data_IF_014802673093
#
_entry.id   IF_014802673093
#
_cell.length_a   1.000
_cell.length_b   1.000
_cell.length_c   1.000
_cell.angle_alpha   90.00
_cell.angle_beta   90.00
_cell.angle_gamma   90.00
#
_symmetry.space_group_name_H-M   'P 1'
#
loop_
_entity.id
_entity.type
_entity.pdbx_description
1 polymer ?
#
# COMPACT_ATOMS: atom_id res chain seq x y z
N UNK A 1 18.42 -36.04 4.97
CA UNK A 1 17.38 -35.46 5.86
C UNK A 1 17.55 -33.80 5.19
N UNK A 2 18.35 -33.12 4.21
CA UNK A 2 18.61 -32.35 3.10
C UNK A 2 17.06 -32.12 2.25
N UNK A 3 16.87 -33.11 1.24
CA UNK A 3 16.21 -33.75 0.58
C UNK A 3 14.56 -33.90 0.82
N UNK A 4 14.23 -34.14 2.03
CA UNK A 4 13.16 -34.17 3.19
C UNK A 4 12.32 -32.82 2.84
N UNK A 5 13.68 -31.55 3.56
CA UNK A 5 12.96 -30.63 3.61
C UNK A 5 13.33 -29.90 2.58
N UNK A 6 13.80 -30.00 1.43
CA UNK A 6 13.70 -29.63 -0.31
C UNK A 6 11.96 -29.88 -0.65
N UNK A 7 11.86 -30.90 -0.38
CA UNK A 7 10.23 -31.55 -0.84
C UNK A 7 9.18 -31.14 -0.24
N UNK A 8 9.35 -30.44 1.28
CA UNK A 8 8.30 -30.01 1.74
C UNK A 8 8.41 -28.88 1.78
N UNK A 9 9.72 -28.03 0.93
CA UNK A 9 9.59 -26.82 0.66
C UNK A 9 8.59 -26.29 -0.77
N UNK A 10 9.19 -27.41 -1.45
CA UNK A 10 8.43 -27.60 -2.82
C UNK A 10 6.79 -27.82 -2.68
N UNK A 11 6.22 -28.75 -1.75
CA UNK A 11 5.14 -28.74 -1.58
C UNK A 11 4.18 -27.54 -0.99
N UNK A 12 4.82 -27.19 0.04
CA UNK A 12 4.39 -25.78 0.41
C UNK A 12 4.28 -24.73 -0.65
N UNK A 13 4.92 -24.60 -1.51
CA UNK A 13 5.25 -22.99 -2.37
C UNK A 13 3.73 -24.13 -3.64
N UNK A 14 4.08 -25.14 -3.55
CA UNK A 14 2.70 -25.78 -4.62
C UNK A 14 1.41 -25.48 -4.37
N UNK A 15 1.89 -25.58 -2.85
CA UNK A 15 -0.12 -25.55 -2.09
C UNK A 15 -0.35 -23.96 -2.16
N UNK A 16 0.62 -23.09 -1.62
CA UNK A 16 0.95 -21.73 -1.84
C UNK A 16 0.74 -21.08 -3.02
N UNK A 17 1.06 -21.29 -3.81
CA UNK A 17 0.74 -20.99 -5.38
C UNK A 17 0.37 -21.83 -6.08
N UNK A 18 -0.75 -22.68 -5.41
CA UNK A 18 -1.85 -23.17 -6.62
C UNK A 18 -3.00 -22.38 -7.11
N UNK A 19 -3.77 -22.31 -8.19
CA UNK A 19 -5.01 -21.49 -8.33
C UNK A 19 -5.79 -21.76 -7.60
N UNK A 20 -6.73 -23.03 -7.55
CA UNK A 20 -7.52 -23.23 -6.81
C UNK A 20 -7.65 -22.67 -5.31
N UNK A 21 -6.40 -22.86 -4.76
CA UNK A 21 -6.30 -22.36 -2.90
C UNK A 21 -6.40 -21.49 -3.34
N UNK A 22 -5.81 -20.69 -3.75
CA UNK A 22 -5.36 -18.97 -3.95
C UNK A 22 -7.02 -18.41 -3.78
N UNK A 23 -7.94 -19.03 -5.27
CA UNK A 23 -9.02 -18.51 -5.26
C UNK A 23 -10.11 -19.08 -4.10
N UNK A 24 -9.60 -20.43 -3.22
CA UNK A 24 -10.78 -20.77 -2.19
C UNK A 24 -10.04 -19.56 -0.83
N UNK A 25 -9.02 -19.29 -0.62
CA UNK A 25 -8.72 -18.23 0.23
C UNK A 25 -9.33 -17.02 0.06
N UNK A 26 -9.06 -16.70 -1.10
CA UNK A 26 -9.89 -15.34 -1.76
C UNK A 26 -10.75 -15.10 -0.94
N UNK A 27 -11.80 -15.98 -1.52
CA UNK A 27 -13.04 -16.41 -1.48
C UNK A 27 -13.41 -16.25 0.59
N UNK A 28 -12.39 -17.09 0.70
CA UNK A 28 -12.77 -16.93 2.75
C UNK A 28 -12.33 -15.37 3.13
N UNK A 29 -11.27 -14.85 2.60
CA UNK A 29 -11.11 -13.11 2.81
C UNK A 29 -12.13 -12.56 2.30
N UNK A 30 -12.96 -12.64 1.49
CA UNK A 30 -14.33 -12.08 0.70
C UNK A 30 -15.54 -12.29 2.34
N UNK A 31 -15.77 -13.80 2.78
CA UNK A 31 -16.55 -13.93 3.36
C UNK A 31 -16.30 -13.37 4.87
N UNK A 32 -14.82 -13.06 5.23
CA UNK A 32 -14.90 -12.80 6.13
C UNK A 32 -14.83 -10.98 6.18
N UNK A 33 -14.37 -10.49 4.84
CA UNK A 33 -15.18 -8.87 4.51
C UNK A 33 -16.44 -8.66 4.86
N UNK A 34 -17.05 -10.26 4.90
CA UNK A 34 -18.82 -9.54 5.13
C UNK A 34 -19.37 -9.41 6.75
N UNK A 35 -18.68 -10.29 6.99
CA UNK A 35 -19.00 -10.41 8.59
C UNK A 35 -18.39 -9.24 9.67
N UNK A 36 -17.06 -8.36 9.12
CA UNK A 36 -16.20 -7.43 9.70
C UNK A 36 -17.40 -6.67 9.97
N UNK A 37 -17.60 -6.54 11.17
CA UNK A 37 -18.12 -5.14 11.61
C UNK A 37 -17.44 -3.51 11.08
N UNK A 38 -16.47 -3.81 11.68
CA UNK A 38 -15.32 -2.62 11.57
C UNK A 38 -14.88 -2.37 9.90
N UNK A 39 -15.38 -1.19 8.96
CA UNK A 39 -15.19 -1.03 7.45
C UNK A 39 -13.31 -0.98 7.23
N UNK A 40 -12.44 -0.84 8.26
CA UNK A 40 -10.83 -0.77 7.87
C UNK A 40 -10.65 -2.09 8.03
N UNK A 41 -11.42 -3.27 8.73
CA UNK A 41 -11.02 -4.90 9.24
C UNK A 41 -11.70 -5.42 7.65
N UNK A 42 -13.20 -5.06 7.25
CA UNK A 42 -13.42 -5.42 5.53
C UNK A 42 -12.23 -4.77 4.66
N UNK A 43 -11.74 -3.39 4.40
CA UNK A 43 -10.88 -3.42 3.49
C UNK A 43 -9.31 -3.92 3.94
N UNK A 44 -8.78 -4.20 4.87
CA UNK A 44 -8.20 -5.42 4.85
C UNK A 44 -8.34 -7.16 4.50
N UNK A 45 -9.12 -7.02 4.48
CA UNK A 45 -9.92 -8.14 3.92
C UNK A 45 -10.12 -8.82 2.34
N UNK A 46 -10.51 -7.44 1.80
CA UNK A 46 -10.58 -7.42 0.46
C UNK A 46 -9.43 -7.09 -0.53
N UNK A 47 -8.38 -6.38 0.25
CA UNK A 47 -6.92 -6.37 -0.02
C UNK A 47 -6.59 -7.47 -0.18
N UNK A 48 -6.45 -8.39 0.84
CA UNK A 48 -5.89 -9.31 0.72
C UNK A 48 -6.46 -10.55 -0.33
N UNK A 49 -7.43 -10.37 -0.60
CA UNK A 49 -8.69 -11.27 -1.10
C UNK A 49 -7.68 -10.88 -2.56
N UNK A 50 -7.94 -9.87 -3.31
CA UNK A 50 -7.54 -9.49 -4.23
C UNK A 50 -5.98 -9.73 -4.40
N UNK A 51 -5.03 -9.40 -3.40
CA UNK A 51 -3.73 -10.23 -3.77
C UNK A 51 -3.48 -11.63 -3.96
N UNK A 52 -4.70 -12.19 -3.71
CA UNK A 52 -4.93 -14.06 -3.82
C UNK A 52 -5.34 -13.80 -5.48
N UNK A 53 -6.06 -13.55 -5.80
CA UNK A 53 -6.91 -13.66 -7.23
C UNK A 53 -6.49 -12.79 -8.58
N UNK A 54 -5.89 -11.44 -8.20
CA UNK A 54 -5.50 -10.74 -9.09
C UNK A 54 -6.52 -9.66 -9.91
N UNK A 55 -7.71 -9.79 -9.22
CA UNK A 55 -8.88 -9.90 -9.74
C UNK A 55 -9.60 -8.34 -9.41
N UNK A 56 -9.21 -7.12 -9.48
CA UNK A 56 -9.46 -6.12 -8.95
C UNK A 56 -10.75 -5.71 -9.23
N UNK A 57 -11.38 -5.73 -10.63
CA UNK A 57 -12.58 -5.49 -11.24
C UNK A 57 -13.80 -6.19 -10.24
N UNK A 58 -13.65 -7.42 -9.39
CA UNK A 58 -14.89 -8.05 -8.59
C UNK A 58 -15.11 -7.56 -7.48
N UNK A 59 -13.49 -6.97 -6.63
CA UNK A 59 -13.68 -6.06 -5.26
C UNK A 59 -13.70 -4.76 -5.18
N UNK A 60 -13.66 -4.12 -6.51
CA UNK A 60 -13.36 -2.53 -6.95
C UNK A 60 -14.77 -1.99 -5.98
N UNK A 61 -16.05 -2.37 -6.78
CA UNK A 61 -17.37 -1.75 -6.14
C UNK A 61 -17.14 -1.69 -4.83
N UNK A 62 -17.01 -2.67 -3.90
CA UNK A 62 -17.01 -3.07 -2.78
C UNK A 62 -15.89 -2.21 -1.89
N UNK A 63 -14.79 -2.15 -2.27
CA UNK A 63 -13.78 -0.72 -1.86
C UNK A 63 -14.36 0.08 -1.76
N UNK A 64 -14.91 1.00 -3.38
CA UNK A 64 -15.39 2.42 -3.59
C UNK A 64 -16.50 2.61 -2.29
N UNK A 65 -17.04 1.48 -2.03
CA UNK A 65 -18.50 1.74 -1.52
C UNK A 65 -17.69 1.75 0.31
N UNK A 66 -16.68 1.17 0.18
CA UNK A 66 -15.86 1.49 2.11
C UNK A 66 -15.57 2.87 2.11
N UNK A 67 -14.67 3.08 0.59
CA UNK A 67 -14.05 4.56 0.87
C UNK A 67 -14.88 5.51 0.77
N UNK A 68 -16.07 5.68 0.25
CA UNK A 68 -17.08 6.82 -0.08
C UNK A 68 -17.52 7.14 1.12
N UNK A 69 -18.06 6.17 2.69
CA UNK A 69 -18.17 6.97 3.60
C UNK A 69 -16.79 6.52 4.61
N UNK A 70 -15.84 7.47 4.31
CA UNK A 70 -14.85 7.21 5.00
C UNK A 70 -14.89 7.02 7.08
N UNK A 71 -14.88 6.46 7.69
CA UNK A 71 -14.80 6.20 9.26
C UNK A 71 -15.01 7.89 9.52
N UNK A 72 -15.65 8.47 10.31
CA UNK A 72 -15.73 9.92 10.72
C UNK A 72 -13.81 9.41 11.95
N UNK A 73 -13.86 8.40 12.83
CA UNK A 73 -12.96 8.25 13.80
C UNK A 73 -12.14 6.76 12.94
N UNK A 74 -11.68 7.53 11.73
CA UNK A 74 -10.67 6.23 11.29
C UNK A 74 -9.89 6.25 12.15
N UNK A 75 -9.54 4.99 13.06
CA UNK A 75 -8.34 4.46 14.00
C UNK A 75 -7.41 4.27 13.50
N UNK A 76 -6.60 5.57 12.72
CA UNK A 76 -5.08 5.60 12.59
C UNK A 76 -4.16 5.11 13.28
N UNK A 77 -4.67 5.49 14.23
CA UNK A 77 -4.13 5.11 16.17
C UNK A 77 -3.89 3.69 16.22
N UNK A 78 -5.04 2.63 15.41
CA UNK A 78 -4.87 1.21 15.30
C UNK A 78 -3.98 0.75 14.25
N UNK A 79 -3.66 1.63 13.03
CA UNK A 79 -2.97 1.10 11.82
C UNK A 79 -0.74 1.68 12.49
N UNK A 80 -1.07 2.55 13.54
CA UNK A 80 0.47 2.64 14.28
C UNK A 80 1.35 1.49 14.02
N UNK A 81 2.39 1.83 13.34
CA UNK A 81 3.25 1.17 13.30
C UNK A 81 4.14 1.46 14.96
N UNK A 82 4.46 0.02 15.87
CA UNK A 82 4.39 -0.21 16.75
C UNK A 82 6.02 0.65 17.90
N UNK A 83 6.61 1.67 17.00
CA UNK A 83 7.78 2.13 17.05
C UNK A 83 8.07 3.63 16.77
N UNK A 84 8.22 4.15 17.75
CA UNK A 84 8.53 5.47 17.68
C UNK A 84 7.72 6.72 16.90
N UNK A 85 6.91 7.01 17.00
CA UNK A 85 5.56 8.26 16.74
C UNK A 85 6.59 9.37 15.80
N UNK A 86 6.55 9.59 14.17
CA UNK A 86 7.11 10.89 13.96
C UNK A 86 8.70 10.68 13.38
N UNK A 87 9.20 9.89 13.61
CA UNK A 87 10.27 9.08 12.55
C UNK A 87 10.36 8.45 11.87
N UNK A 88 10.25 8.75 10.60
CA UNK A 88 10.42 8.25 9.46
C UNK A 88 12.03 7.02 9.20
N UNK A 89 11.70 6.22 9.26
CA UNK A 89 13.16 5.24 9.29
C UNK A 89 13.73 4.86 7.56
N UNK A 90 12.88 4.89 7.08
CA UNK A 90 13.45 4.38 5.71
C UNK A 90 12.66 5.17 4.55
N UNK A 91 13.27 6.48 4.85
CA UNK A 91 12.90 7.39 3.82
C UNK A 91 14.39 8.29 3.77
N UNK A 92 14.73 8.63 2.48
CA UNK A 92 15.53 9.69 2.38
C UNK A 92 15.18 10.84 1.31
N UNK A 93 16.45 11.80 2.13
CA UNK A 93 15.91 13.02 0.73
C UNK A 93 17.00 12.87 -0.52
N UNK A 94 15.78 12.66 -1.63
CA UNK A 94 16.69 12.49 -2.67
C UNK A 94 17.46 14.05 -3.80
N UNK A 95 16.55 15.24 -3.32
CA UNK A 95 17.04 16.37 -3.25
C UNK A 95 16.42 17.28 -2.08
N UNK A 96 17.83 17.90 -1.63
CA UNK A 96 17.00 19.58 -0.73
C UNK A 96 16.09 20.26 -1.66
N UNK A 97 15.32 21.15 -0.76
CA UNK A 97 14.36 22.14 -1.44
C UNK A 97 15.53 23.48 -1.62
N UNK A 98 15.26 23.55 -2.88
CA UNK A 98 16.59 24.78 -3.24
C UNK A 98 16.00 26.16 -2.29
N UNK A 99 17.38 27.16 -2.73
CA UNK A 99 17.04 28.34 -2.14
C UNK A 99 16.12 29.16 -3.16
N UNK A 100 15.72 28.83 -4.38
CA UNK A 100 14.85 29.81 -5.05
C UNK A 100 12.55 29.39 -4.94
N UNK A 101 13.09 28.05 -3.56
CA UNK A 101 11.73 27.82 -3.37
C UNK A 101 11.56 26.73 -4.41
N UNK A 102 12.05 25.93 -4.87
CA UNK A 102 12.15 24.64 -6.04
C UNK A 102 11.99 23.91 -5.05
N UNK A 103 11.02 22.69 -4.96
CA UNK A 103 10.85 21.37 -4.02
C UNK A 103 11.68 20.94 -4.43
N UNK A 104 12.18 20.26 -2.94
CA UNK A 104 13.04 19.06 -2.61
C UNK A 104 12.07 17.87 -3.13
N UNK A 105 12.71 16.83 -3.22
CA UNK A 105 12.72 15.41 -3.47
C UNK A 105 12.42 14.92 -2.52
N UNK A 106 11.90 13.57 -1.47
CA UNK A 106 11.53 12.75 -0.67
C UNK A 106 11.07 11.39 -1.01
N UNK A 107 11.59 10.34 -0.76
CA UNK A 107 11.59 9.16 -1.06
C UNK A 107 11.27 8.09 0.31
N UNK A 108 10.19 7.68 0.16
CA UNK A 108 9.40 6.65 1.15
C UNK A 108 9.41 5.52 1.34
N UNK A 109 9.95 4.86 1.46
CA UNK A 109 9.66 2.86 1.47
C UNK A 109 8.72 2.67 2.30
N UNK A 110 7.82 1.53 2.00
CA UNK A 110 6.75 0.90 2.47
C UNK A 110 5.70 1.75 3.37
N UNK A 111 4.75 1.05 3.43
CA UNK A 111 3.24 1.69 3.80
C UNK A 111 2.92 2.12 5.41
N UNK A 112 4.27 1.11 6.47
CA UNK A 112 3.98 1.56 7.33
C UNK A 112 5.06 3.09 7.91
N UNK A 113 5.92 3.64 6.71
CA UNK A 113 6.67 4.68 7.13
C UNK A 113 5.27 6.10 6.85
N UNK A 114 4.81 5.47 5.64
CA UNK A 114 3.89 6.71 5.35
C UNK A 114 2.95 7.02 6.27
N UNK A 115 2.30 5.89 6.72
CA UNK A 115 1.41 6.23 8.46
C UNK A 115 2.38 7.26 9.08
N UNK A 116 3.69 7.17 9.28
CA UNK A 116 4.57 8.14 9.80
C UNK A 116 4.32 9.47 9.79
N UNK A 117 4.54 9.82 8.25
CA UNK A 117 4.20 11.16 7.74
C UNK A 117 2.94 11.58 8.26
N UNK A 118 1.92 10.55 7.75
CA UNK A 118 0.42 11.40 8.22
C UNK A 118 0.13 11.76 9.75
N UNK A 119 1.45 11.44 10.32
CA UNK A 119 0.80 12.16 11.96
C UNK A 119 1.89 13.28 12.16
N UNK A 120 2.75 13.75 11.02
CA UNK A 120 3.09 14.97 11.49
C UNK A 120 2.37 15.97 11.25
N UNK A 121 2.60 17.15 12.19
CA UNK A 121 1.43 18.09 12.72
C UNK A 121 1.44 19.28 10.85
N UNK A 122 2.20 19.59 10.22
CA UNK A 122 2.54 20.14 9.36
C UNK A 122 2.88 19.26 7.94
N UNK A 123 1.57 18.04 7.69
CA UNK A 123 1.12 17.51 6.29
C UNK A 123 1.41 18.94 4.83
N UNK A 124 0.37 19.91 5.02
CA UNK A 124 0.57 20.74 3.99
C UNK A 124 1.50 21.41 3.91
N UNK A 125 2.26 21.84 4.72
CA UNK A 125 3.75 22.55 4.29
C UNK A 125 4.90 21.76 3.93
N UNK A 126 4.26 20.14 4.36
CA UNK A 126 5.33 19.09 3.67
C UNK A 126 5.34 19.28 1.94
N UNK A 127 4.02 18.79 1.83
CA UNK A 127 3.45 18.70 0.64
C UNK A 127 4.05 19.60 -0.61
N UNK A 128 3.75 21.19 0.02
CA UNK A 128 4.25 22.29 -0.35
C UNK A 128 5.70 22.61 -1.38
N UNK A 129 6.57 22.04 0.50
CA UNK A 129 7.86 21.74 -0.15
C UNK A 129 8.65 20.48 -0.87
N UNK A 130 8.03 19.75 -0.74
CA UNK A 130 8.67 18.24 -1.06
C UNK A 130 7.71 17.78 -2.15
N UNK A 131 8.12 17.52 -3.16
CA UNK A 131 7.54 15.92 -3.89
C UNK A 131 7.60 14.66 -3.22
N UNK A 132 6.45 13.79 -2.78
CA UNK A 132 6.69 12.11 -2.21
C UNK A 132 6.99 11.63 -3.17
N UNK A 133 7.63 10.32 -3.31
CA UNK A 133 8.35 9.51 -4.16
C UNK A 133 7.68 8.35 -2.97
N UNK A 134 6.86 7.35 -3.35
CA UNK A 134 6.72 6.34 -2.45
C UNK A 134 7.20 4.85 -3.05
N UNK A 135 7.38 4.14 -2.22
CA UNK A 135 7.32 2.69 -2.51
C UNK A 135 6.54 1.64 -2.11
N UNK A 136 5.37 1.08 -2.64
CA UNK A 136 4.76 -0.17 -2.14
C UNK A 136 5.28 -1.06 -1.80
N UNK A 137 5.29 -2.17 -0.69
CA UNK A 137 5.62 -3.58 -0.36
C UNK A 137 5.28 -4.41 -1.35
N UNK A 138 3.73 -4.23 -1.57
CA UNK A 138 3.46 -5.22 -2.44
C UNK A 138 3.00 -5.00 -4.21
N UNK A 139 3.02 -6.07 -5.04
CA UNK A 139 2.69 -6.14 -6.78
C UNK A 139 1.30 -7.37 -6.43
N UNK A 140 0.00 -6.59 -6.29
CA UNK A 140 -0.19 -5.87 -6.82
C UNK A 140 -0.37 -4.80 -5.14
N UNK A 141 -0.57 -3.93 -5.72
CA UNK A 141 -0.43 -3.00 -4.49
C UNK A 141 -1.49 -2.67 -3.66
N UNK A 142 -2.64 -3.14 -3.31
CA UNK A 142 -3.59 -3.35 -2.50
C UNK A 142 -3.20 -3.36 -1.32
N UNK A 143 -3.29 -2.24 -0.26
CA UNK A 143 -3.52 -2.58 0.89
C UNK A 143 -4.49 -1.11 1.54
N UNK A 144 -4.45 -1.45 3.29
CA UNK A 144 -5.51 -0.55 3.74
C UNK A 144 -4.51 0.85 3.41
N UNK A 145 -3.50 1.44 3.84
CA UNK A 145 -2.95 2.16 3.47
C UNK A 145 -2.49 2.53 1.88
N UNK A 146 -2.16 2.11 1.12
CA UNK A 146 -2.60 2.43 -0.11
C UNK A 146 -3.94 3.07 -0.72
N UNK A 147 -4.87 2.18 -0.38
CA UNK A 147 -6.54 3.24 -0.32
C UNK A 147 -5.89 4.23 0.17
N UNK A 148 -5.52 5.00 1.42
CA UNK A 148 -6.57 5.88 2.18
C UNK A 148 -5.16 6.71 2.56
N UNK A 149 -3.88 6.29 2.63
CA UNK A 149 -3.08 7.53 2.18
C UNK A 149 -2.93 8.56 1.05
N UNK A 150 -3.44 8.15 -0.12
CA UNK A 150 -3.44 9.15 -0.69
C UNK A 150 -5.40 10.24 -0.99
N UNK A 151 -5.41 9.82 0.00
CA UNK A 151 -6.94 10.65 0.65
C UNK A 151 -6.77 11.42 1.64
N UNK A 152 -5.23 11.30 2.39
CA UNK A 152 -5.30 12.44 3.08
C UNK A 152 -3.93 12.99 3.17
N UNK A 153 -3.16 12.58 2.06
CA UNK A 153 -1.86 13.04 1.60
C UNK A 153 -2.22 14.31 0.62
N UNK A 154 -1.82 15.66 1.20
CA UNK A 154 -2.71 17.08 0.30
C UNK A 154 -1.83 17.27 -0.86
N UNK A 155 -1.62 16.25 -1.46
CA UNK A 155 -0.22 16.12 -3.05
C UNK A 155 -0.13 15.10 -3.50
N UNK A 156 0.31 15.24 -4.78
CA UNK A 156 0.61 13.95 -5.51
C UNK A 156 1.38 13.35 -5.36
N UNK A 157 1.34 12.03 -5.22
CA UNK A 157 2.07 11.04 -4.38
C UNK A 157 2.96 10.22 -5.91
N UNK A 158 4.12 10.78 -6.23
CA UNK A 158 4.87 9.66 -7.23
C UNK A 158 4.97 8.29 -6.37
N UNK A 159 4.52 7.14 -7.53
CA UNK A 159 4.81 5.78 -7.11
C UNK A 159 5.96 5.17 -7.67
N UNK A 160 7.13 4.52 -7.01
CA UNK A 160 8.07 3.68 -8.11
C UNK A 160 6.91 1.92 -8.10
N UNK A 161 6.94 1.43 -9.36
CA UNK A 161 6.73 0.23 -9.21
C UNK A 161 7.43 -1.31 -9.14
N UNK A 162 7.02 -2.29 -8.88
CA UNK A 162 7.08 -3.13 -8.77
C UNK A 162 6.77 -4.69 -9.89
N UNK A 163 5.57 -4.20 -10.58
CA UNK A 163 5.50 -4.70 -11.97
C UNK A 163 5.13 -3.88 -12.54
N UNK A 164 4.94 -4.19 -14.09
CA UNK A 164 4.51 -3.05 -15.07
C UNK A 164 3.09 -3.07 -14.94
N UNK A 165 2.02 -4.11 -14.18
CA UNK A 165 0.79 -4.23 -13.92
C UNK A 165 0.41 -2.88 -12.90
N UNK A 166 1.15 -2.24 -12.39
CA UNK A 166 1.19 -1.07 -10.98
C UNK A 166 0.91 0.02 -11.92
N UNK A 167 1.29 0.20 -12.74
CA UNK A 167 0.87 1.24 -14.18
C UNK A 167 -0.38 1.10 -13.98
N UNK A 168 -0.99 0.74 -14.08
CA UNK A 168 -2.47 0.22 -13.72
C UNK A 168 -3.37 0.28 -12.99
N UNK A 169 -2.79 -0.56 -11.95
CA UNK A 169 -3.12 -0.66 -10.04
C UNK A 169 -3.20 1.08 -9.72
N UNK A 170 -2.18 1.72 -9.55
CA UNK A 170 -1.75 2.56 -8.83
C UNK A 170 -2.74 4.09 -9.37
N UNK A 171 -3.17 4.26 -10.63
CA UNK A 171 -4.12 5.10 -10.57
C UNK A 171 -5.49 5.01 -10.37
N UNK A 172 -5.81 3.08 -10.42
CA UNK A 172 -7.03 2.91 -10.24
C UNK A 172 -7.06 3.20 -8.49
N UNK A 173 -6.29 3.11 -8.28
CA UNK A 173 -6.77 3.13 -6.47
C UNK A 173 -6.54 4.36 -6.23
N UNK A 174 -6.01 5.23 -6.50
CA UNK A 174 -6.00 7.08 -6.45
C UNK A 174 -5.70 7.27 -8.07
N UNK A 175 -6.35 8.74 -8.31
CA UNK A 175 -6.24 9.41 -9.34
C UNK A 175 -4.89 9.78 -8.83
N UNK A 176 -4.35 10.49 -7.19
CA UNK A 176 -2.97 10.99 -6.87
C UNK A 176 -1.85 10.38 -6.72
N UNK A 177 -2.11 8.92 -7.25
CA UNK A 177 -0.94 8.09 -7.68
C UNK A 177 -0.33 8.58 -8.75
N UNK A 178 0.89 8.95 -9.29
CA UNK A 178 1.36 9.49 -10.34
C UNK A 178 2.67 8.04 -10.76
N UNK A 179 2.30 6.81 -11.25
CA UNK A 179 3.18 5.84 -11.07
C UNK A 179 4.40 6.25 -12.07
N UNK A 180 5.79 5.75 -11.86
CA UNK A 180 6.66 6.48 -12.25
C UNK A 180 7.04 4.78 -12.82
N UNK A 181 7.90 4.73 -13.97
CA UNK A 181 8.48 3.55 -14.22
C UNK A 181 10.01 2.95 -13.67
N UNK A 182 10.21 3.07 -12.77
CA UNK A 182 11.35 2.81 -11.99
C UNK A 182 11.09 1.82 -10.64
N UNK A 183 11.84 0.83 -11.22
CA UNK A 183 11.29 -0.19 -10.04
C UNK A 183 12.26 -0.18 -9.17
N UNK A 184 12.19 -1.05 -7.84
CA UNK A 184 13.18 -0.86 -6.60
C UNK A 184 14.43 -1.18 -7.05
N UNK A 185 14.23 -2.16 -7.99
CA UNK A 185 15.73 -2.86 -8.11
C UNK A 185 16.66 -1.84 -9.33
N UNK A 186 16.06 -0.58 -10.22
CA UNK A 186 16.90 0.67 -10.85
C UNK A 186 17.73 0.77 -9.58
N UNK A 187 17.92 0.83 -8.14
CA UNK A 187 18.52 1.69 -7.21
C UNK A 187 19.49 0.92 -6.68
N UNK A 188 19.69 0.09 -7.06
CA UNK A 188 20.78 -1.11 -6.43
C UNK A 188 21.60 -1.95 -7.13
#
# INVERSE_FOLDING_TARGET
MKMLKRFLLEMKDTFRFHPLIRKLLAGVCRLYSHFSASPLTRLKWLCRAIRLEDRDDIYRPSIDRILATPPPDLEWQSLRPATDPGRIRKGVILKPRGEDGEKGVIFISFEEEWAQLLWCRDLNQFAREYYLVVAPTWSPPHSVFNYLFPRIYPGPCFSTISNPKDMKYLPAISPQYIPIELYASNWV
#
